data_IF_281353318238
#
_entry.id   IF_281353318238
#
_cell.length_a   1.000
_cell.length_b   1.000
_cell.length_c   1.000
_cell.angle_alpha   90.00
_cell.angle_beta   90.00
_cell.angle_gamma   90.00
#
_symmetry.space_group_name_H-M   'P 1'
#
loop_
_entity.id
_entity.type
_entity.pdbx_description
1 polymer ?
#
# COMPACT_ATOMS: atom_id res chain seq x y z
N UNK A 1 42.41 -22.07 54.43
CA UNK A 1 42.62 -21.69 53.04
C UNK A 1 41.37 -20.94 52.26
N UNK A 2 41.30 -19.63 51.45
CA UNK A 2 41.73 -19.55 50.03
C UNK A 2 39.92 -20.02 49.33
N UNK A 3 40.05 -19.23 48.97
CA UNK A 3 40.08 -17.45 48.21
C UNK A 3 38.94 -17.50 46.93
N UNK A 4 38.33 -16.29 47.42
CA UNK A 4 37.73 -15.64 45.77
C UNK A 4 35.81 -15.87 45.75
N UNK A 5 35.29 -15.14 45.12
CA UNK A 5 35.41 -13.55 44.55
C UNK A 5 34.01 -13.33 43.71
N UNK A 6 33.35 -12.08 43.98
CA UNK A 6 32.80 -11.53 42.96
C UNK A 6 31.39 -11.53 42.82
N UNK A 7 30.71 -10.69 43.12
CA UNK A 7 29.69 -9.84 42.61
C UNK A 7 29.38 -9.84 41.09
N UNK A 8 27.68 -9.46 41.46
CA UNK A 8 26.76 -8.93 39.65
C UNK A 8 26.72 -9.90 38.64
N UNK A 9 25.36 -9.92 38.21
CA UNK A 9 24.73 -9.65 37.30
C UNK A 9 23.32 -9.54 37.30
N UNK A 10 22.87 -7.92 37.52
CA UNK A 10 21.64 -7.63 36.90
C UNK A 10 21.52 -7.47 35.66
N UNK A 11 21.41 -8.20 34.70
CA UNK A 11 21.13 -7.95 33.26
C UNK A 11 19.77 -8.09 33.09
N UNK A 12 18.72 -7.96 33.22
CA UNK A 12 17.49 -7.24 32.23
C UNK A 12 17.35 -8.59 31.06
N UNK A 13 16.37 -9.24 30.91
CA UNK A 13 15.42 -9.69 30.13
C UNK A 13 14.12 -9.19 30.00
N UNK A 14 14.91 -7.79 28.83
CA UNK A 14 13.72 -6.84 28.52
C UNK A 14 13.19 -7.26 26.84
N UNK A 15 14.40 -8.25 26.38
CA UNK A 15 14.30 -8.73 24.64
C UNK A 15 12.99 -9.58 23.98
N UNK A 16 12.04 -9.88 24.89
CA UNK A 16 10.96 -10.34 24.62
C UNK A 16 9.41 -9.25 24.23
N UNK A 17 9.47 -8.46 24.89
CA UNK A 17 8.16 -7.15 24.98
C UNK A 17 8.40 -6.74 23.00
N UNK A 18 9.49 -7.09 22.54
CA UNK A 18 10.08 -6.09 21.11
C UNK A 18 9.08 -6.91 19.86
N UNK A 19 8.86 -7.97 19.99
CA UNK A 19 8.63 -8.95 19.11
C UNK A 19 7.24 -8.98 18.97
N UNK A 20 6.16 -8.66 19.99
CA UNK A 20 4.58 -8.66 19.96
C UNK A 20 4.35 -7.39 19.68
N UNK A 21 4.80 -6.06 20.12
CA UNK A 21 4.66 -4.73 20.35
C UNK A 21 4.89 -4.49 18.13
N UNK A 22 5.79 -4.95 18.09
CA UNK A 22 6.33 -4.80 16.33
C UNK A 22 5.40 -5.51 15.67
N UNK A 23 4.72 -6.72 15.84
CA UNK A 23 4.25 -7.32 15.01
C UNK A 23 2.44 -6.80 14.90
N UNK A 24 2.31 -6.48 16.10
CA UNK A 24 1.17 -5.34 16.05
C UNK A 24 1.10 -3.75 15.48
N UNK A 25 1.99 -3.26 14.99
CA UNK A 25 1.98 -2.08 14.52
C UNK A 25 2.21 -2.79 13.20
N UNK A 26 2.75 -3.66 12.95
CA UNK A 26 3.19 -3.79 11.31
C UNK A 26 1.55 -4.48 10.69
N UNK A 27 0.81 -5.41 11.71
CA UNK A 27 -0.32 -5.82 11.47
C UNK A 27 -1.22 -4.19 11.13
N UNK A 28 -1.43 -3.66 12.00
CA UNK A 28 -2.94 -2.48 11.95
C UNK A 28 -1.80 -1.52 10.81
N UNK A 29 -0.30 -1.45 9.66
CA UNK A 29 -0.01 -0.48 9.03
C UNK A 29 -0.36 -0.99 7.83
N UNK A 30 -0.91 -2.79 7.95
CA UNK A 30 -0.76 -3.70 6.79
C UNK A 30 -2.35 -3.22 6.43
N UNK A 31 -3.29 -2.93 7.67
CA UNK A 31 -4.51 -3.21 7.47
C UNK A 31 -5.15 -1.66 6.89
N UNK A 32 -4.03 -0.62 7.06
CA UNK A 32 -4.46 0.13 7.08
C UNK A 32 -4.26 0.36 5.42
N UNK A 33 -3.62 0.23 5.13
CA UNK A 33 -2.63 -0.16 3.79
C UNK A 33 -3.35 -0.98 2.78
N UNK A 34 -4.31 -1.65 2.90
CA UNK A 34 -5.51 -2.54 2.54
C UNK A 34 -6.66 -1.52 2.82
N UNK A 35 -7.29 -1.16 3.36
CA UNK A 35 -8.10 -0.10 3.71
C UNK A 35 -8.25 0.83 2.67
N UNK A 36 -6.76 1.68 2.48
CA UNK A 36 -6.25 2.63 1.42
C UNK A 36 -6.58 2.24 0.28
N UNK A 37 -5.98 0.82 -0.31
CA UNK A 37 -6.42 0.26 -1.28
C UNK A 37 -7.52 0.26 -1.73
N UNK A 38 -8.11 0.29 -1.31
CA UNK A 38 -10.14 -0.52 -1.32
C UNK A 38 -10.38 1.12 -1.38
N UNK A 39 -9.88 2.11 -0.71
CA UNK A 39 -10.52 3.28 -1.07
C UNK A 39 -10.47 3.70 -1.81
N UNK A 40 -9.00 3.82 -3.27
CA UNK A 40 -8.72 4.07 -4.04
C UNK A 40 -9.35 3.48 -5.34
N UNK A 41 -9.63 1.89 -5.11
CA UNK A 41 -9.80 1.37 -6.19
C UNK A 41 -11.53 1.79 -6.23
N UNK A 42 -12.01 1.70 -4.99
CA UNK A 42 -13.64 1.76 -5.14
C UNK A 42 -13.98 3.33 -5.79
N UNK A 43 -13.21 4.53 -5.57
CA UNK A 43 -13.10 6.05 -6.26
C UNK A 43 -12.95 5.72 -7.64
N UNK A 44 -11.94 4.80 -8.10
CA UNK A 44 -11.53 4.70 -9.57
C UNK A 44 -12.93 3.48 -10.13
N UNK A 45 -13.57 3.47 -9.58
CA UNK A 45 -14.42 2.08 -9.79
C UNK A 45 -15.80 2.75 -10.35
N UNK A 46 -16.44 4.05 -9.52
CA UNK A 46 -16.98 4.91 -10.04
C UNK A 46 -16.91 5.69 -10.95
N UNK A 47 -15.97 5.95 -11.46
CA UNK A 47 -15.67 6.68 -12.97
C UNK A 47 -15.83 5.44 -13.92
N UNK A 48 -15.72 4.51 -14.09
CA UNK A 48 -16.09 3.40 -14.95
C UNK A 48 -17.44 3.56 -15.48
N UNK A 49 -19.04 3.25 -14.74
CA UNK A 49 -19.91 3.62 -14.99
C UNK A 49 -20.19 4.90 -15.33
N UNK A 50 -19.98 6.09 -15.51
CA UNK A 50 -20.65 7.22 -16.01
C UNK A 50 -20.57 7.73 -17.45
N UNK A 51 -21.65 7.78 -17.92
CA UNK A 51 -22.07 8.12 -19.09
C UNK A 51 -21.32 8.94 -19.91
N UNK A 52 -20.68 9.99 -19.19
CA UNK A 52 -19.64 11.20 -19.97
C UNK A 52 -18.86 10.38 -20.73
N UNK A 53 -18.38 8.45 -19.75
CA UNK A 53 -17.19 8.42 -20.43
C UNK A 53 -17.35 7.55 -21.68
N UNK A 54 -18.84 6.96 -22.12
CA UNK A 54 -18.79 6.04 -23.25
C UNK A 54 -18.31 6.65 -24.30
N UNK A 55 -18.49 7.73 -24.58
CA UNK A 55 -17.85 8.01 -26.35
C UNK A 55 -16.28 8.24 -26.17
N UNK A 56 -15.41 8.25 -24.87
CA UNK A 56 -14.37 8.32 -24.89
C UNK A 56 -13.05 6.90 -25.66
N UNK A 57 -12.11 7.78 -25.98
CA UNK A 57 -11.17 6.90 -26.66
C UNK A 57 -10.17 6.16 -25.09
N UNK A 58 -9.91 5.01 -26.06
CA UNK A 58 -8.89 4.04 -24.86
C UNK A 58 -7.82 5.44 -23.72
N UNK A 59 -7.57 5.81 -24.91
CA UNK A 59 -6.10 6.37 -24.31
C UNK A 59 -7.16 8.08 -23.17
N UNK A 60 -7.88 8.52 -24.04
CA UNK A 60 -8.96 9.40 -23.01
C UNK A 60 -9.16 8.88 -21.99
N UNK A 61 -9.88 7.67 -21.94
CA UNK A 61 -10.10 6.66 -20.37
C UNK A 61 -9.43 7.01 -19.58
N UNK A 62 -7.99 6.86 -20.02
CA UNK A 62 -6.65 6.26 -19.23
C UNK A 62 -6.10 7.50 -18.65
N UNK A 63 -6.20 9.05 -19.35
CA UNK A 63 -6.01 10.00 -18.83
C UNK A 63 -6.43 10.65 -18.04
N UNK A 64 -8.17 10.50 -17.95
CA UNK A 64 -8.43 10.39 -17.03
C UNK A 64 -8.50 9.90 -15.59
N UNK A 65 -8.52 8.12 -15.47
CA UNK A 65 -8.00 7.60 -14.23
C UNK A 65 -6.72 8.05 -14.28
N UNK A 66 -5.52 8.02 -15.10
CA UNK A 66 -4.74 8.94 -14.04
C UNK A 66 -4.52 9.68 -13.48
N UNK A 67 -5.67 10.60 -13.73
CA UNK A 67 -5.66 11.99 -13.02
C UNK A 67 -6.30 12.26 -11.80
N UNK A 68 -7.88 11.17 -11.88
CA UNK A 68 -9.03 11.24 -11.12
C UNK A 68 -8.69 10.32 -9.52
N UNK A 69 -9.41 10.78 -8.50
CA UNK A 69 -8.78 10.06 -7.43
C UNK A 69 -7.68 10.64 -6.30
N UNK A 70 -7.58 11.44 -6.34
CA UNK A 70 -5.47 12.21 -6.35
C UNK A 70 -5.98 11.84 -4.55
N UNK A 71 -6.87 12.23 -3.60
CA UNK A 71 -6.30 12.02 -2.33
C UNK A 71 -6.35 10.95 -2.00
N UNK A 72 -7.28 9.62 -2.56
CA UNK A 72 -7.01 8.50 -2.44
C UNK A 72 -6.00 7.61 -2.54
N UNK A 73 -5.59 8.08 -4.14
CA UNK A 73 -4.04 7.80 -4.59
C UNK A 73 -2.81 7.73 -3.28
N UNK A 74 -3.13 9.08 -3.10
CA UNK A 74 -2.00 9.81 -2.08
C UNK A 74 -1.98 8.66 -0.84
N UNK A 75 -2.80 8.73 -0.36
CA UNK A 75 -3.05 7.79 1.02
C UNK A 75 -3.33 6.57 0.95
N UNK A 76 -3.48 5.81 -0.21
CA UNK A 76 -2.64 4.37 -0.42
C UNK A 76 -1.49 4.16 -0.23
N UNK A 77 -0.44 5.56 -1.32
CA UNK A 77 0.62 5.38 -1.47
C UNK A 77 1.36 5.10 -0.33
N UNK A 78 1.25 6.50 0.44
CA UNK A 78 1.03 6.59 1.83
C UNK A 78 1.37 5.16 3.13
N UNK A 79 0.09 4.71 3.07
CA UNK A 79 -0.36 3.67 4.27
C UNK A 79 0.71 2.60 3.26
N UNK A 80 1.04 2.33 2.16
CA UNK A 80 1.47 1.33 1.67
C UNK A 80 2.87 1.18 1.86
N UNK A 81 3.68 2.41 1.44
CA UNK A 81 5.29 2.70 2.31
C UNK A 81 5.18 2.56 3.44
N UNK A 82 4.57 2.96 4.51
CA UNK A 82 4.36 2.77 6.09
C UNK A 82 4.91 1.34 6.12
N UNK A 83 3.41 0.39 5.65
CA UNK A 83 3.64 -1.28 5.73
C UNK A 83 4.81 -1.64 5.33
N UNK A 84 5.35 -1.25 4.33
CA UNK A 84 6.41 -1.45 3.56
C UNK A 84 7.78 -1.65 3.98
N UNK A 85 7.83 -0.26 5.33
CA UNK A 85 8.98 0.00 6.08
C UNK A 85 9.11 -0.33 6.87
N UNK A 86 7.70 -0.86 7.84
CA UNK A 86 7.89 -1.65 8.71
C UNK A 86 8.29 -3.04 8.77
N UNK A 87 7.58 -3.73 7.06
CA UNK A 87 7.74 -5.16 6.89
C UNK A 87 9.55 -5.43 6.62
N UNK A 88 9.83 -4.34 6.14
CA UNK A 88 11.69 -4.38 5.18
C UNK A 88 12.34 -3.71 5.63
N UNK A 89 12.88 -3.21 7.46
CA UNK A 89 13.38 -2.01 7.77
C UNK A 89 14.81 -1.82 7.45
N UNK A 90 15.20 -2.67 6.52
CA UNK A 90 16.67 -2.83 5.78
C UNK A 90 16.41 -2.44 4.20
N UNK A 91 15.29 -2.29 3.85
CA UNK A 91 15.26 -2.30 1.81
C UNK A 91 15.71 -0.30 1.89
N UNK A 92 15.65 -0.13 0.95
CA UNK A 92 15.83 1.41 0.33
C UNK A 92 14.43 2.09 0.15
N UNK A 93 14.67 3.03 0.56
CA UNK A 93 13.42 3.58 0.66
C UNK A 93 12.46 4.05 -0.72
N UNK A 94 13.25 4.03 -1.78
CA UNK A 94 12.74 4.40 -3.05
C UNK A 94 12.75 3.23 -3.41
N UNK A 95 12.86 1.61 -3.12
CA UNK A 95 12.45 0.52 -3.86
C UNK A 95 10.92 0.41 -2.80
N UNK A 96 10.54 0.99 -1.94
CA UNK A 96 9.27 0.99 -1.09
C UNK A 96 8.42 1.74 -2.15
N UNK A 97 9.16 3.25 -2.22
CA UNK A 97 8.21 3.96 -3.08
C UNK A 97 8.05 3.60 -4.60
N UNK A 98 8.62 2.79 -5.12
CA UNK A 98 8.56 2.06 -6.79
C UNK A 98 7.65 1.08 -6.54
N UNK A 99 7.22 0.29 -5.00
CA UNK A 99 6.41 -0.55 -5.17
C UNK A 99 5.09 -0.43 -5.03
N UNK A 100 5.08 0.99 -4.13
CA UNK A 100 3.45 2.07 -3.75
C UNK A 100 3.09 2.51 -5.81
N UNK A 101 3.86 2.80 -5.97
CA UNK A 101 3.84 3.90 -7.15
C UNK A 101 3.12 2.61 -8.64
N UNK A 102 4.12 1.73 -8.14
CA UNK A 102 3.62 0.23 -9.12
C UNK A 102 2.24 -0.45 -8.87
N UNK A 103 1.82 -1.01 -7.56
CA UNK A 103 0.72 -0.29 -7.40
C UNK A 103 -0.56 -0.01 -7.53
N UNK A 104 -0.40 1.50 -7.61
CA UNK A 104 -1.26 2.30 -8.62
C UNK A 104 -1.60 2.18 -9.99
N UNK A 105 -0.12 1.89 -10.60
CA UNK A 105 -0.45 1.96 -12.30
C UNK A 105 -1.14 0.70 -12.43
N UNK A 106 -1.10 -0.41 -11.84
CA UNK A 106 -1.86 -1.67 -11.67
C UNK A 106 -3.26 -1.84 -11.59
N UNK A 107 -3.71 -0.98 -10.36
CA UNK A 107 -5.10 -0.57 -9.98
C UNK A 107 -5.68 0.44 -11.28
N UNK A 108 -4.64 1.16 -11.73
CA UNK A 108 -5.28 2.22 -13.01
C UNK A 108 -5.66 1.55 -14.35
N UNK A 109 -4.32 0.48 -14.05
CA UNK A 109 -4.44 -0.51 -15.32
C UNK A 109 -5.60 -1.10 -15.85
N UNK A 110 -6.20 -1.95 -14.64
CA UNK A 110 -7.21 -2.92 -14.01
C UNK A 110 -8.45 -1.89 -14.99
N UNK A 111 -8.60 -0.96 -14.41
CA UNK A 111 -9.70 -0.21 -14.56
C UNK A 111 -10.31 0.35 -15.80
N UNK A 112 -9.32 0.86 -16.76
CA UNK A 112 -8.90 0.78 -18.10
C UNK A 112 -9.10 -0.49 -18.79
N UNK A 113 -8.53 -1.32 -18.42
CA UNK A 113 -9.03 -2.48 -19.17
C UNK A 113 -10.41 -3.39 -19.16
N UNK A 114 -11.44 -2.61 -17.89
CA UNK A 114 -12.10 -3.42 -17.61
C UNK A 114 -13.15 -2.46 -18.78
N UNK A 115 -12.92 -0.89 -18.70
CA UNK A 115 -13.13 -0.57 -19.68
C UNK A 115 -13.35 -0.52 -21.39
N UNK A 116 -12.26 -1.00 -21.70
CA UNK A 116 -11.96 -1.35 -23.30
C UNK A 116 -12.85 -2.86 -23.25
N UNK A 117 -12.59 -3.71 -22.25
CA UNK A 117 -13.72 -4.50 -22.63
C UNK A 117 -14.91 -4.57 -22.41
N UNK A 118 -15.78 -3.95 -21.90
CA UNK A 118 -16.95 -3.03 -22.00
C UNK A 118 -17.25 -2.77 -23.26
N UNK A 119 -16.48 -1.68 -23.87
CA UNK A 119 -16.65 -1.49 -24.75
C UNK A 119 -16.86 -2.08 -26.04
N UNK A 120 -15.92 -3.00 -26.11
CA UNK A 120 -15.61 -3.63 -27.62
C UNK A 120 -16.88 -4.88 -26.91
N UNK A 121 -17.82 -5.60 -26.31
CA UNK A 121 -18.90 -6.13 -25.53
C UNK A 121 -20.10 -5.36 -26.08
N UNK A 122 -20.00 -3.94 -26.04
CA UNK A 122 -21.00 -2.77 -26.68
C UNK A 122 -21.51 -3.03 -27.83
N UNK A 123 -20.67 -3.54 -28.91
CA UNK A 123 -20.45 -3.33 -30.21
C UNK A 123 -20.93 -4.35 -30.77
#
# INVERSE_FOLDING_TARGET
>A
MRMLVAAALLITSSAAISSAAMADEVDDAHKLAITGRDAYWNCLAREYPRDSNKTMSDQEFGSLIANVCPSERQNFRVSLIDFLSLQFPKQDADANLTTANRAIELAQKDIVTAFVRRKAAAK
#
